data_IF_061583798242
#
_entry.id   IF_061583798242
#
_cell.length_a   1.000
_cell.length_b   1.000
_cell.length_c   1.000
_cell.angle_alpha   90.00
_cell.angle_beta   90.00
_cell.angle_gamma   90.00
#
_symmetry.space_group_name_H-M   'P 1'
#
loop_
_entity.id
_entity.type
_entity.pdbx_description
1 polymer ?
#
# COMPACT_ATOMS: atom_id res chain seq x y z
N UNK A 1 16.59 -19.80 22.28
CA UNK A 1 16.07 -20.02 20.68
C UNK A 1 15.42 -18.58 19.97
N UNK A 2 16.44 -17.46 19.41
CA UNK A 2 16.40 -16.57 19.08
C UNK A 2 14.93 -15.89 18.83
N UNK A 3 14.38 -14.65 19.41
CA UNK A 3 13.31 -14.10 18.58
C UNK A 3 13.00 -13.72 17.34
N UNK A 4 12.67 -14.54 16.51
CA UNK A 4 12.34 -14.21 15.09
C UNK A 4 11.69 -13.03 15.49
N UNK A 5 12.10 -11.91 14.28
CA UNK A 5 11.66 -10.91 14.18
C UNK A 5 10.28 -10.59 13.31
N UNK A 6 9.37 -10.86 13.79
CA UNK A 6 7.71 -10.94 13.58
C UNK A 6 7.89 -10.17 12.51
N UNK A 7 7.72 -10.72 11.10
CA UNK A 7 8.22 -9.59 10.42
C UNK A 7 6.66 -9.34 10.08
N UNK A 8 6.21 -8.03 10.71
CA UNK A 8 4.77 -7.00 10.07
C UNK A 8 4.90 -6.53 9.06
N UNK A 9 4.70 -7.10 7.41
CA UNK A 9 4.45 -6.55 7.18
C UNK A 9 3.33 -4.81 6.69
N UNK A 10 3.60 -4.56 5.90
CA UNK A 10 3.48 -2.90 5.74
C UNK A 10 1.78 -3.16 5.34
N UNK A 11 1.28 -3.68 4.95
CA UNK A 11 0.13 -3.85 3.92
C UNK A 11 -0.56 -5.08 4.15
N UNK A 12 -1.73 -5.68 4.61
CA UNK A 12 -2.79 -6.44 4.90
C UNK A 12 -3.59 -6.73 3.63
N UNK A 13 -4.47 -7.80 3.80
CA UNK A 13 -5.07 -8.72 2.38
C UNK A 13 -6.39 -7.44 2.41
N UNK A 14 -6.55 -7.49 1.09
CA UNK A 14 -7.34 -6.58 0.44
C UNK A 14 -6.81 -4.78 0.70
N UNK A 15 -6.05 -4.58 1.13
CA UNK A 15 -5.07 -3.25 0.72
C UNK A 15 -5.08 -2.63 -0.42
N UNK A 16 -5.47 -1.40 -0.77
CA UNK A 16 -5.23 -1.25 -1.43
C UNK A 16 -3.77 -0.03 -2.01
N UNK A 17 -3.39 -0.94 -3.12
CA UNK A 17 -1.70 -0.24 -3.18
C UNK A 17 -1.11 -0.12 -4.66
N UNK A 18 -0.17 0.83 -4.79
CA UNK A 18 0.70 0.90 -5.95
C UNK A 18 1.78 0.22 -6.11
N UNK A 19 2.12 -0.51 -7.47
CA UNK A 19 2.74 -1.45 -7.83
C UNK A 19 3.56 -1.26 -8.40
N UNK A 20 4.70 -1.04 -8.76
CA UNK A 20 5.82 -0.48 -9.67
C UNK A 20 6.04 -1.82 -10.81
N UNK A 21 5.28 -1.42 -12.06
CA UNK A 21 4.89 -2.99 -13.27
C UNK A 21 5.82 -2.44 -14.62
N UNK A 22 5.83 -0.52 -14.70
CA UNK A 22 6.24 -0.09 -15.49
C UNK A 22 7.75 0.06 -15.51
N UNK A 23 8.68 -0.11 -17.26
CA UNK A 23 9.75 -0.04 -17.12
C UNK A 23 10.55 1.49 -17.14
N UNK A 24 9.69 2.41 -16.96
CA UNK A 24 9.54 4.16 -16.60
C UNK A 24 10.07 4.57 -15.41
N UNK A 25 10.64 5.70 -14.93
CA UNK A 25 10.92 6.17 -13.96
C UNK A 25 9.51 7.20 -12.89
N UNK A 26 9.06 7.15 -14.21
CA UNK A 26 7.63 8.90 -13.62
C UNK A 26 6.08 7.65 -13.11
N UNK A 27 5.39 8.47 -13.19
CA UNK A 27 3.97 8.17 -11.81
C UNK A 27 3.34 7.16 -13.13
N UNK A 28 3.39 7.01 -14.38
CA UNK A 28 2.75 5.67 -15.18
C UNK A 28 3.33 4.43 -15.45
N UNK A 29 4.80 4.37 -14.71
CA UNK A 29 5.03 3.08 -13.87
C UNK A 29 4.30 2.49 -13.28
N UNK A 30 3.85 3.19 -12.73
CA UNK A 30 2.84 2.58 -11.11
C UNK A 30 1.65 1.93 -11.70
N UNK A 31 1.61 0.75 -11.12
CA UNK A 31 -0.29 0.52 -11.58
C UNK A 31 -0.81 0.01 -10.23
N UNK A 32 -2.07 0.71 -9.96
CA UNK A 32 -2.81 0.76 -8.74
C UNK A 32 -3.43 -1.29 -8.42
N UNK A 33 -3.94 -1.53 -7.29
CA UNK A 33 -4.13 -3.28 -7.52
C UNK A 33 -4.48 -3.41 -5.63
N UNK A 34 -4.97 -4.62 -5.71
CA UNK A 34 -5.30 -5.25 -4.20
C UNK A 34 -4.18 -6.11 -3.96
N UNK A 35 -3.93 -6.26 -2.61
CA UNK A 35 -2.99 -7.26 -1.87
C UNK A 35 -3.94 -8.43 -2.00
N UNK A 36 -3.40 -9.44 -1.92
CA UNK A 36 -4.66 -10.40 -2.41
C UNK A 36 -4.07 -11.63 -1.59
N UNK A 37 -2.41 -11.68 -1.53
CA UNK A 37 -1.92 -12.97 -0.38
C UNK A 37 -0.73 -12.31 0.03
N UNK A 38 -0.46 -12.41 1.29
CA UNK A 38 1.14 -11.89 2.00
C UNK A 38 1.73 -13.38 1.97
N UNK A 39 3.09 -13.35 1.92
CA UNK A 39 4.41 -14.84 1.62
C UNK A 39 3.59 -15.48 0.79
N UNK A 40 3.45 -14.85 -0.54
CA UNK A 40 3.41 -15.30 -1.88
C UNK A 40 4.38 -16.20 -2.07
N UNK A 41 4.22 -17.56 -3.08
CA UNK A 41 5.23 -18.41 -3.37
C UNK A 41 4.44 -18.92 -4.98
N UNK A 42 5.58 -18.44 -5.76
CA UNK A 42 5.64 -19.41 -6.89
C UNK A 42 5.87 -20.96 -7.17
N UNK A 43 5.07 -21.65 -7.93
CA UNK A 43 5.52 -23.07 -8.08
C UNK A 43 6.95 -22.96 -8.85
N UNK A 44 7.87 -23.32 -8.57
CA UNK A 44 8.99 -23.26 -8.78
C UNK A 44 10.09 -22.84 -8.32
N UNK A 45 9.86 -21.85 -7.41
CA UNK A 45 10.70 -20.99 -5.99
C UNK A 45 11.49 -21.78 -5.48
N UNK A 46 12.90 -21.76 -4.58
CA UNK A 46 13.54 -21.75 -3.61
C UNK A 46 12.37 -21.94 -2.37
N UNK A 47 12.46 -23.41 -1.88
CA UNK A 47 12.27 -23.01 -0.26
C UNK A 47 12.19 -21.68 0.59
N UNK A 48 13.45 -21.03 0.19
CA UNK A 48 13.82 -20.52 0.77
C UNK A 48 13.45 -18.91 0.16
N UNK A 49 13.02 -19.12 -0.93
CA UNK A 49 12.06 -17.72 -1.60
C UNK A 49 10.61 -17.53 -1.78
N UNK A 50 10.38 -16.36 -1.01
CA UNK A 50 8.99 -16.31 -0.48
C UNK A 50 8.71 -14.69 -1.06
N UNK A 51 7.45 -14.32 -1.61
CA UNK A 51 7.51 -12.10 -2.28
C UNK A 51 6.55 -12.12 -0.70
N UNK A 52 6.56 -10.98 -0.16
CA UNK A 52 5.56 -10.88 0.60
C UNK A 52 4.42 -10.25 0.45
N UNK A 53 4.19 -9.95 -0.61
CA UNK A 53 3.10 -9.54 -1.45
C UNK A 53 2.47 -10.16 -2.87
N UNK A 54 1.65 -10.91 -2.83
CA UNK A 54 0.84 -10.66 -4.05
C UNK A 54 -0.66 -9.70 -4.39
N UNK A 55 -0.10 -9.40 -5.82
CA UNK A 55 -1.59 -8.14 -5.81
C UNK A 55 -1.89 -8.59 -7.22
N UNK A 56 -3.57 -7.81 -6.82
CA UNK A 56 -4.17 -8.45 -8.22
C UNK A 56 -4.14 -6.92 -8.71
N UNK A 57 -3.97 -6.59 -9.53
CA UNK A 57 -3.89 -5.19 -10.73
C UNK A 57 -5.19 -4.74 -11.01
N UNK A 58 -5.92 -3.48 -10.79
CA UNK A 58 -7.16 -3.51 -11.17
C UNK A 58 -7.38 -3.66 -13.17
N UNK A 59 -6.49 -3.83 -13.70
CA UNK A 59 -6.27 -4.43 -15.76
C UNK A 59 -6.57 -6.24 -14.92
N UNK A 60 -6.65 -6.84 -13.99
CA UNK A 60 -6.75 -8.01 -13.74
C UNK A 60 -5.39 -8.80 -13.72
N UNK A 61 -4.38 -8.13 -14.04
CA UNK A 61 -3.46 -9.33 -14.02
C UNK A 61 -3.19 -9.65 -12.42
N UNK A 62 -2.24 -10.64 -12.01
CA UNK A 62 -1.70 -10.82 -10.98
C UNK A 62 -0.29 -10.73 -10.90
N UNK A 63 0.15 -9.71 -10.06
CA UNK A 63 1.57 -9.88 -9.77
C UNK A 63 2.32 -10.45 -8.38
N UNK A 64 3.92 -9.89 -8.07
CA UNK A 64 4.21 -9.86 -7.08
C UNK A 64 4.73 -8.89 -6.58
N UNK A 65 5.01 -8.83 -5.12
CA UNK A 65 6.05 -7.60 -5.00
C UNK A 65 7.49 -8.56 -4.16
N UNK A 66 8.41 -8.53 -5.01
CA UNK A 66 9.60 -9.19 -4.46
C UNK A 66 9.99 -8.61 -3.10
N UNK A 67 9.76 -7.08 -2.82
CA UNK A 67 10.20 -6.75 -1.45
C UNK A 67 9.18 -5.81 -0.85
N UNK A 68 8.91 -5.53 0.73
CA UNK A 68 8.29 -4.46 0.91
C UNK A 68 9.27 -3.52 1.26
N UNK A 69 9.10 -2.77 0.04
CA UNK A 69 9.83 -1.15 -0.13
C UNK A 69 8.94 -0.26 -0.86
N UNK A 70 8.99 0.94 -0.58
CA UNK A 70 8.41 1.93 -1.54
C UNK A 70 8.83 2.46 -3.08
N UNK A 71 10.08 1.89 -3.52
CA UNK A 71 10.58 1.42 -4.08
C UNK A 71 9.47 0.81 -5.43
N UNK A 72 9.15 -0.40 -4.77
CA UNK A 72 8.08 -1.36 -5.08
C UNK A 72 6.58 -1.55 -4.95
N UNK A 73 6.05 -1.29 -3.87
CA UNK A 73 4.64 -1.36 -3.27
C UNK A 73 4.87 0.33 -2.68
N UNK A 74 3.77 0.73 -2.73
CA UNK A 74 3.30 1.92 -1.84
C UNK A 74 1.98 1.89 -1.28
N UNK A 75 1.20 2.59 -0.45
CA UNK A 75 0.15 2.78 -0.20
C UNK A 75 -0.41 3.73 -1.67
N UNK A 76 -1.64 3.46 -2.12
CA UNK A 76 -2.47 3.92 -2.73
C UNK A 76 -3.20 5.34 -2.18
N UNK A 77 -2.00 6.49 -1.83
CA UNK A 77 -2.37 7.81 -1.34
C UNK A 77 -3.15 8.55 -2.20
N UNK A 78 -4.33 8.20 -1.74
CA UNK A 78 -5.24 9.01 -3.05
C UNK A 78 -6.58 8.97 -2.56
N UNK A 79 -7.58 10.33 -2.56
CA UNK A 79 -9.36 10.11 -1.21
C UNK A 79 -9.86 8.98 -2.00
N UNK A 80 -9.51 7.95 -2.80
CA UNK A 80 -10.12 7.02 -3.15
C UNK A 80 -10.36 5.71 -2.18
N UNK A 81 -9.03 5.69 -1.24
CA UNK A 81 -8.39 4.72 -1.00
C UNK A 81 -9.47 4.12 0.19
N UNK A 82 -10.68 3.68 -0.39
CA UNK A 82 -11.98 3.24 0.60
C UNK A 82 -11.78 3.40 1.96
N UNK A 83 -12.67 4.26 2.05
CA UNK A 83 -13.44 3.88 3.86
C UNK A 83 -12.93 4.31 4.95
N UNK A 84 -11.66 4.28 5.11
CA UNK A 84 -10.97 5.17 6.61
C UNK A 84 -10.14 6.56 6.23
N UNK A 85 -11.36 6.87 5.96
CA UNK A 85 -10.89 9.03 6.05
C UNK A 85 -9.99 8.25 7.79
N UNK A 86 -8.85 8.60 8.14
CA UNK A 86 -8.72 9.20 9.34
C UNK A 86 -9.31 10.52 9.92
N UNK A 87 -10.16 10.53 10.56
CA UNK A 87 -10.76 11.04 11.55
C UNK A 87 -9.17 11.73 12.02
N UNK A 88 -8.83 12.53 11.39
CA UNK A 88 -7.87 14.11 11.44
C UNK A 88 -9.10 14.73 12.23
N UNK A 89 -9.02 14.78 13.15
CA UNK A 89 -10.01 15.09 14.38
C UNK A 89 -9.56 16.83 13.83
N UNK A 90 -10.61 17.28 13.20
CA UNK A 90 -11.38 18.83 13.22
C UNK A 90 -12.08 18.83 14.38
N UNK A 91 -11.31 18.74 15.37
CA UNK A 91 -11.43 19.81 16.80
C UNK A 91 -10.21 20.08 17.23
N UNK A 92 -10.28 21.27 17.19
CA UNK A 92 -8.95 22.20 17.41
C UNK A 92 -9.24 23.48 17.15
N UNK A 93 -9.56 24.12 17.93
CA UNK A 93 -10.49 25.26 18.18
C UNK A 93 -8.97 26.17 17.93
N UNK A 94 -9.20 27.29 17.34
CA UNK A 94 -8.39 28.47 17.57
C UNK A 94 -9.12 29.34 17.06
N UNK A 95 -10.11 30.42 17.39
CA UNK A 95 -9.40 31.57 18.47
C UNK A 95 -9.41 32.76 17.88
N UNK A 96 -10.19 33.37 18.02
CA UNK A 96 -10.35 34.99 17.88
C UNK A 96 -9.92 35.32 16.15
N UNK A 97 -10.91 36.28 15.86
CA UNK A 97 -10.87 37.04 14.58
C UNK A 97 -12.19 37.58 13.81
N UNK A 98 -12.64 38.31 14.27
CA UNK A 98 -14.15 39.43 13.94
C UNK A 98 -14.79 38.78 12.88
N UNK A 99 -15.90 38.14 13.09
CA UNK A 99 -17.13 38.47 12.57
C UNK A 99 -17.54 39.96 12.38
N UNK A 100 -17.56 40.42 11.41
CA UNK A 100 -18.60 41.99 10.96
C UNK A 100 -18.28 42.27 9.61
N UNK A 101 -18.70 41.68 8.84
CA UNK A 101 -18.89 42.95 7.56
C UNK A 101 -20.58 43.17 7.61
N UNK A 102 -21.05 43.84 7.61
CA UNK A 102 -22.31 44.04 7.05
C UNK A 102 -22.56 44.31 5.98
#
# INVERSE_FOLDING_TARGET
MSAGDDIQLRFVLDDRVQCRTGAGNGEDAWSGGTVVKLWYREAGWPKTRTAPYQIKLDDGRLIFAPMDDDRVIRALTGLLAEGKIPVTILTGFLGAGKTTLL
#
